data_IF_411932596748
#
_entry.id   IF_411932596748
#
_cell.length_a   1.000
_cell.length_b   1.000
_cell.length_c   1.000
_cell.angle_alpha   90.00
_cell.angle_beta   90.00
_cell.angle_gamma   90.00
#
_symmetry.space_group_name_H-M   'P 1'
#
loop_
_entity.id
_entity.type
_entity.pdbx_description
1 polymer ?
#
# COMPACT_ATOMS: atom_id res chain seq x y z
N UNK A 1 -27.40 22.50 -16.99
CA UNK A 1 -26.63 21.72 -17.14
C UNK A 1 -27.09 19.93 -16.46
N UNK A 2 -27.38 18.72 -16.41
CA UNK A 2 -27.09 17.82 -16.61
C UNK A 2 -26.16 16.86 -15.72
N UNK A 3 -25.63 16.78 -14.47
CA UNK A 3 -24.35 15.72 -14.22
C UNK A 3 -24.66 14.69 -14.25
N UNK A 4 -23.99 13.64 -14.90
CA UNK A 4 -24.55 12.19 -15.51
C UNK A 4 -24.08 10.86 -14.28
N UNK A 5 -22.64 11.79 -13.55
CA UNK A 5 -21.42 11.02 -13.02
C UNK A 5 -20.61 11.51 -12.02
N UNK A 6 -20.08 11.32 -11.08
CA UNK A 6 -18.84 11.57 -10.51
C UNK A 6 -18.74 10.36 -9.83
N UNK A 7 -16.53 10.34 -10.05
CA UNK A 7 -16.02 9.48 -10.00
C UNK A 7 -14.33 10.34 -8.51
N UNK A 8 -15.10 10.06 -7.59
CA UNK A 8 -14.03 10.69 -6.20
C UNK A 8 -12.80 10.13 -6.30
N UNK A 9 -11.91 11.12 -6.69
CA UNK A 9 -10.50 10.41 -6.15
C UNK A 9 -9.98 11.09 -4.82
N UNK A 10 -8.94 10.45 -4.05
CA UNK A 10 -8.01 11.22 -3.30
C UNK A 10 -6.52 11.54 -3.90
N UNK A 11 -5.97 12.54 -4.33
CA UNK A 11 -5.40 12.70 -4.94
C UNK A 11 -3.62 13.22 -3.70
N UNK A 12 -2.80 12.31 -3.72
CA UNK A 12 -1.46 12.61 -2.79
C UNK A 12 -0.06 13.07 -4.19
N UNK A 13 0.49 14.47 -3.72
CA UNK A 13 1.20 15.05 -4.74
C UNK A 13 2.12 14.12 -3.98
N UNK A 14 2.97 13.47 -5.03
CA UNK A 14 4.27 13.28 -4.13
C UNK A 14 5.61 13.49 -5.89
N UNK A 15 6.93 13.09 -5.68
CA UNK A 15 7.55 13.11 -6.69
C UNK A 15 8.70 11.85 -6.07
N UNK A 16 8.91 11.14 -6.88
CA UNK A 16 10.05 10.07 -6.62
C UNK A 16 11.11 10.11 -7.57
N UNK A 17 12.33 9.98 -6.76
CA UNK A 17 13.32 9.77 -7.97
C UNK A 17 14.84 8.74 -7.54
N UNK A 18 14.87 8.40 -8.45
CA UNK A 18 16.72 7.41 -7.60
C UNK A 18 17.53 8.73 -8.42
N UNK A 19 18.15 8.86 -7.92
CA UNK A 19 19.59 9.83 -8.03
C UNK A 19 20.92 9.14 -7.46
N UNK A 20 21.76 8.88 -8.44
CA UNK A 20 23.59 8.61 -7.44
C UNK A 20 23.03 7.06 -6.67
N UNK A 21 21.96 6.72 -7.22
CA UNK A 21 21.47 4.85 -6.55
C UNK A 21 20.60 5.19 -5.73
N UNK A 22 20.75 6.11 -4.86
CA UNK A 22 19.37 6.06 -3.96
C UNK A 22 17.94 7.03 -4.24
N UNK A 23 17.03 6.29 -3.35
CA UNK A 23 15.80 6.05 -3.29
C UNK A 23 15.31 7.58 -2.49
N UNK A 24 14.47 8.25 -3.51
CA UNK A 24 14.21 9.96 -2.74
C UNK A 24 12.46 9.83 -2.89
N UNK A 25 11.67 10.38 -2.03
CA UNK A 25 10.70 10.89 -2.42
C UNK A 25 10.60 12.28 -1.62
N UNK A 26 9.87 13.19 -2.53
CA UNK A 26 9.85 14.51 -2.52
C UNK A 26 11.31 15.19 -2.21
N UNK A 27 12.61 14.79 -2.87
CA UNK A 27 13.48 14.76 -2.43
C UNK A 27 14.20 15.09 -0.90
N UNK A 28 13.85 13.79 -0.05
CA UNK A 28 14.26 13.60 1.33
C UNK A 28 14.71 12.00 0.67
N UNK A 29 15.73 11.14 1.01
CA UNK A 29 16.26 10.51 1.37
C UNK A 29 14.94 9.47 2.09
N UNK A 30 15.21 7.96 1.27
CA UNK A 30 13.89 6.94 2.32
C UNK A 30 15.05 5.70 2.14
N UNK A 31 15.13 5.27 3.11
CA UNK A 31 15.29 3.96 3.18
C UNK A 31 13.75 3.17 3.38
N UNK A 32 14.04 1.78 2.99
CA UNK A 32 12.61 0.91 2.62
C UNK A 32 12.83 -0.19 3.98
N UNK A 33 12.21 0.05 5.08
CA UNK A 33 12.09 -0.85 6.04
C UNK A 33 10.52 -1.58 5.84
N UNK A 34 11.10 -2.68 4.85
CA UNK A 34 9.79 -3.48 4.08
C UNK A 34 9.74 -4.65 4.11
N UNK A 35 8.67 -5.37 3.83
CA UNK A 35 8.18 -6.60 4.00
C UNK A 35 7.02 -6.91 2.96
N UNK A 36 7.33 -8.37 2.66
CA UNK A 36 6.54 -9.37 1.82
C UNK A 36 5.36 -9.89 2.53
N UNK A 37 4.26 -9.50 1.70
CA UNK A 37 3.18 -9.59 2.32
C UNK A 37 2.12 -10.40 1.44
N UNK A 38 1.92 -11.86 1.29
CA UNK A 38 1.28 -12.67 0.46
C UNK A 38 -0.45 -12.34 1.33
N UNK A 39 -1.50 -13.24 0.36
CA UNK A 39 -3.29 -12.97 0.77
C UNK A 39 -3.25 -14.00 1.67
N UNK A 40 -3.25 -14.33 2.98
CA UNK A 40 -3.52 -15.61 3.72
C UNK A 40 -4.39 -15.19 4.75
N UNK A 41 -5.17 -16.15 5.10
CA UNK A 41 -6.23 -16.10 6.24
C UNK A 41 -6.27 -17.40 6.38
N UNK A 42 -5.68 -18.04 7.71
CA UNK A 42 -6.19 -19.32 8.04
C UNK A 42 -7.34 -20.12 8.40
N UNK A 43 -8.64 -19.30 7.57
CA UNK A 43 -10.07 -19.69 7.24
C UNK A 43 -10.71 -19.93 6.07
N UNK A 44 -9.97 -18.48 5.11
CA UNK A 44 -9.98 -17.89 4.22
C UNK A 44 -9.29 -18.58 2.92
N UNK A 45 -8.72 -18.92 3.14
CA UNK A 45 -7.09 -19.12 2.31
C UNK A 45 -6.68 -17.29 1.78
N UNK A 46 -6.97 -17.72 0.22
CA UNK A 46 -6.04 -15.91 -0.21
C UNK A 46 -7.59 -15.25 -0.46
N UNK A 47 -8.52 -15.63 -0.08
CA UNK A 47 -9.82 -14.63 -0.20
C UNK A 47 -10.04 -13.97 1.24
N UNK A 48 -8.88 -13.11 1.87
CA UNK A 48 -8.73 -12.61 3.10
C UNK A 48 -9.67 -11.33 3.14
N UNK A 49 -9.95 -11.01 4.00
CA UNK A 49 -11.15 -9.92 4.43
C UNK A 49 -10.24 -8.49 4.58
N UNK A 50 -10.78 -7.68 4.30
CA UNK A 50 -10.48 -5.99 4.45
C UNK A 50 -9.76 -5.62 6.01
N UNK A 51 -10.82 -6.68 7.46
CA UNK A 51 -10.41 -6.13 8.47
C UNK A 51 -8.98 -7.05 8.67
N UNK A 52 -8.84 -8.48 8.23
CA UNK A 52 -7.63 -8.70 8.20
C UNK A 52 -6.43 -8.29 8.01
N UNK A 53 -6.47 -7.31 6.27
CA UNK A 53 -5.70 -7.07 6.09
C UNK A 53 -5.04 -5.42 6.71
N UNK A 54 -6.74 -4.90 7.36
CA UNK A 54 -5.76 -3.59 7.91
C UNK A 54 -5.22 -3.89 9.30
N UNK A 55 -5.75 -5.04 10.14
CA UNK A 55 -4.75 -5.71 11.27
C UNK A 55 -3.37 -5.86 10.85
N UNK A 56 -3.33 -6.12 9.46
CA UNK A 56 -2.18 -6.53 8.81
C UNK A 56 -1.13 -5.09 8.74
N UNK A 57 -1.49 -4.12 8.20
CA UNK A 57 -1.10 -2.47 8.21
C UNK A 57 -0.90 -2.47 9.37
N UNK A 58 -2.06 -2.15 10.55
CA UNK A 58 -1.95 -1.68 11.66
C UNK A 58 -0.46 -2.13 12.07
N UNK A 59 -0.38 -3.68 12.01
CA UNK A 59 0.73 -4.20 12.90
C UNK A 59 2.22 -3.98 12.20
N UNK A 60 2.12 -3.58 11.12
CA UNK A 60 3.09 -3.65 10.36
C UNK A 60 3.93 -2.01 10.92
N UNK A 61 2.71 -0.88 10.88
CA UNK A 61 3.32 0.38 11.59
C UNK A 61 3.68 0.67 12.90
N UNK A 62 3.06 -0.43 13.74
CA UNK A 62 3.09 -0.52 15.31
C UNK A 62 4.69 -1.47 15.51
N UNK A 63 5.41 -1.89 14.43
CA UNK A 63 6.50 -2.26 14.44
C UNK A 63 7.68 -1.46 13.42
N UNK A 64 7.29 -0.40 12.57
CA UNK A 64 7.99 0.82 12.31
C UNK A 64 8.36 0.40 10.86
N UNK A 65 7.36 -1.09 10.45
CA UNK A 65 7.51 -1.09 8.73
C UNK A 65 6.91 0.40 7.83
N UNK A 66 7.91 0.48 6.96
CA UNK A 66 7.03 1.67 6.40
C UNK A 66 6.62 1.45 4.73
N UNK A 67 6.97 -0.07 4.53
CA UNK A 67 6.93 -0.76 2.89
C UNK A 67 6.48 -1.92 2.88
N UNK A 68 5.49 -1.69 2.13
CA UNK A 68 4.90 -3.65 1.96
C UNK A 68 5.44 -3.34 -0.27
N UNK A 69 5.70 -5.26 -0.07
CA UNK A 69 5.50 -5.70 -1.60
C UNK A 69 4.37 -6.78 -1.64
N UNK A 70 3.90 -6.26 -2.58
CA UNK A 70 2.39 -7.07 -3.02
C UNK A 70 3.39 -8.50 -3.73
N UNK A 71 3.39 -9.63 -2.98
CA UNK A 71 4.05 -10.54 -3.20
C UNK A 71 3.27 -11.51 -3.46
N UNK A 72 2.94 -12.15 -4.93
CA UNK A 72 3.80 -11.92 -6.05
C UNK A 72 3.11 -11.11 -7.21
N UNK A 73 1.82 -10.93 -6.94
CA UNK A 73 0.29 -10.37 -7.66
C UNK A 73 -0.16 -8.98 -7.02
N UNK A 74 -0.69 -8.57 -7.95
CA UNK A 74 -1.90 -7.29 -7.54
C UNK A 74 -2.55 -7.69 -6.39
N UNK A 75 -2.50 -7.14 -5.16
CA UNK A 75 -3.67 -7.33 -4.11
C UNK A 75 -5.08 -6.88 -4.14
N UNK A 76 -6.48 -7.24 -3.79
CA UNK A 76 -7.47 -6.12 -3.91
C UNK A 76 -7.32 -5.08 -3.82
N UNK A 77 -8.21 -4.40 -5.27
CA UNK A 77 -7.79 -2.99 -5.21
C UNK A 77 -8.25 -2.17 -4.08
N UNK A 78 -8.89 -2.85 -3.11
CA UNK A 78 -9.20 -2.01 -2.02
C UNK A 78 -7.75 -2.02 -0.89
N UNK A 79 -7.17 -2.64 -0.91
CA UNK A 79 -5.72 -2.47 -0.40
C UNK A 79 -4.99 -1.14 -0.36
N UNK A 80 -4.94 -0.31 -1.86
CA UNK A 80 -4.50 0.56 -2.03
C UNK A 80 -5.07 2.14 -1.65
N UNK A 81 -6.33 1.90 -0.89
CA UNK A 81 -6.59 2.78 -0.50
C UNK A 81 -6.56 2.79 1.13
N UNK A 82 -6.09 2.02 1.47
CA UNK A 82 -5.99 1.53 3.41
C UNK A 82 -4.27 2.00 3.19
#
# INVERSE_FOLDING_TARGET
>A
DNVVEVIPQRVGFRDIKVRDGLFYINNQYVMLHGVNRHDNDHLKGRAVGMDRVEKDLILMKQHNINSVRTAHYPNDPRFYEL
#
